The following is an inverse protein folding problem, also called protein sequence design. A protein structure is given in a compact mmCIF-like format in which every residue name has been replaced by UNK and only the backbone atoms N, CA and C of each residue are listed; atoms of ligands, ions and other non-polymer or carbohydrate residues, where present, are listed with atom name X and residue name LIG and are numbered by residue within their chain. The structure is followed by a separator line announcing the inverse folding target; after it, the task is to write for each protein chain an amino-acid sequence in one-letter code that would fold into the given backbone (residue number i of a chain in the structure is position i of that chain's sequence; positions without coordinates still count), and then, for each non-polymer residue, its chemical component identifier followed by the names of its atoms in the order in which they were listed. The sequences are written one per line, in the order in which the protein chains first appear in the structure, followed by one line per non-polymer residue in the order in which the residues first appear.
data_IF_604121334396
#
_entry.id   IF_604121334396
#
_cell.length_a   1.000
_cell.length_b   1.000
_cell.length_c   1.000
_cell.angle_alpha   90.00
_cell.angle_beta   90.00
_cell.angle_gamma   90.00
#
_symmetry.space_group_name_H-M   'P 1'
#
loop_
_entity.id
_entity.type
_entity.pdbx_description
1 polymer ?
#
# COMPACT_ATOMS: atom_id res chain seq x y z
N UNK A 1 -5.91 27.91 -4.72
CA UNK A 1 -4.87 27.58 -3.31
C UNK A 1 -4.04 26.29 -3.63
N UNK A 2 -2.95 26.24 -3.23
CA UNK A 2 -1.96 25.17 -4.10
C UNK A 2 -2.61 24.11 -3.15
N UNK A 3 -2.73 22.79 -3.64
CA UNK A 3 -2.98 21.75 -2.87
C UNK A 3 -2.09 20.84 -2.20
N UNK A 4 -2.31 20.71 -1.09
CA UNK A 4 -1.72 20.04 -0.31
C UNK A 4 -0.92 18.95 -0.74
N UNK A 5 -0.06 18.41 -1.16
CA UNK A 5 0.44 16.96 -1.81
C UNK A 5 0.27 15.96 -0.34
N UNK A 6 -0.37 14.52 -0.98
CA UNK A 6 -0.74 13.89 -0.49
C UNK A 6 0.36 13.14 0.23
N UNK A 7 -0.03 12.85 1.02
CA UNK A 7 1.24 11.90 2.09
C UNK A 7 0.28 11.03 2.87
N UNK A 8 1.14 9.80 3.05
CA UNK A 8 1.32 8.96 3.86
C UNK A 8 2.15 9.05 4.80
N UNK A 9 2.30 9.09 6.38
CA UNK A 9 3.26 8.82 7.22
C UNK A 9 3.38 7.17 7.69
N UNK A 10 4.29 6.80 7.61
CA UNK A 10 4.70 5.55 7.83
C UNK A 10 6.07 5.35 8.59
N UNK A 11 5.47 4.55 9.71
CA UNK A 11 6.66 4.04 10.50
C UNK A 11 7.10 2.64 10.27
N UNK A 12 8.16 2.37 10.83
CA UNK A 12 9.00 1.18 10.38
C UNK A 12 9.13 0.58 12.33
N UNK A 13 8.48 -0.79 12.18
CA UNK A 13 9.08 -1.29 13.59
C UNK A 13 9.77 -2.53 13.45
N UNK A 14 10.66 -2.83 14.38
CA UNK A 14 11.22 -4.04 15.17
C UNK A 14 11.17 -4.58 16.53
N UNK A 15 11.13 -5.68 17.00
CA UNK A 15 10.88 -6.28 17.66
C UNK A 15 12.25 -5.99 18.60
N UNK A 16 12.42 -5.03 20.11
CA UNK A 16 13.40 -4.81 20.92
C UNK A 16 14.44 -6.23 21.06
N UNK A 17 15.75 -5.97 20.33
CA UNK A 17 16.61 -7.45 20.85
C UNK A 17 17.71 -6.68 22.03
N UNK A 18 17.68 -7.77 23.00
CA UNK A 18 18.92 -7.59 24.37
C UNK A 18 20.07 -7.20 23.54
N UNK A 19 20.51 -7.89 22.67
CA UNK A 19 21.54 -7.32 22.23
C UNK A 19 21.62 -7.25 20.60
N UNK A 20 22.32 -5.95 20.64
CA UNK A 20 22.18 -4.44 19.26
C UNK A 20 23.55 -4.82 18.21
N UNK A 21 24.58 -5.80 19.47
CA UNK A 21 25.63 -5.75 18.47
C UNK A 21 25.70 -6.89 17.76
N UNK A 22 25.18 -8.46 17.51
CA UNK A 22 25.75 -9.40 17.17
C UNK A 22 24.68 -9.27 15.80
N UNK A 23 23.13 -8.77 16.41
CA UNK A 23 22.20 -8.11 14.87
C UNK A 23 22.69 -7.32 14.22
N UNK A 24 23.03 -6.35 14.34
CA UNK A 24 23.76 -5.35 13.14
C UNK A 24 25.00 -6.09 12.53
N UNK A 25 25.82 -7.34 12.57
CA UNK A 25 26.42 -8.09 11.90
C UNK A 25 25.78 -9.19 10.83
N UNK A 26 24.91 -9.81 11.40
CA UNK A 26 23.52 -10.67 10.87
C UNK A 26 23.07 -10.09 10.08
N UNK A 27 22.63 -8.60 9.75
CA UNK A 27 21.73 -8.56 9.10
C UNK A 27 22.08 -7.38 7.68
N UNK A 28 23.45 -7.44 7.74
CA UNK A 28 24.13 -7.01 6.46
C UNK A 28 24.56 -8.13 5.46
N UNK A 29 23.83 -9.21 5.96
CA UNK A 29 24.24 -10.81 4.97
C UNK A 29 23.02 -11.90 4.61
N UNK A 30 21.90 -11.47 5.33
CA UNK A 30 20.41 -11.71 4.99
C UNK A 30 19.91 -10.42 4.25
N UNK A 31 18.83 -11.15 3.57
CA UNK A 31 18.02 -10.27 2.79
C UNK A 31 16.94 -10.06 3.85
N UNK A 32 16.59 -9.02 3.99
CA UNK A 32 15.45 -8.45 5.27
C UNK A 32 13.88 -8.79 4.97
N UNK A 33 13.58 -9.41 5.63
CA UNK A 33 12.04 -9.70 5.35
C UNK A 33 11.40 -8.27 6.46
N UNK A 34 10.47 -7.76 5.43
CA UNK A 34 9.21 -6.28 6.11
C UNK A 34 8.25 -7.06 6.23
N UNK A 35 7.35 -7.59 6.68
CA UNK A 35 5.98 -7.31 7.01
C UNK A 35 5.20 -5.73 6.60
N UNK A 36 3.85 -5.94 5.37
CA UNK A 36 3.55 -5.19 5.09
C UNK A 36 1.76 -5.28 5.18
N UNK A 37 1.09 -4.16 5.40
CA UNK A 37 -0.36 -4.75 4.78
C UNK A 37 -0.76 -4.77 4.16
N UNK A 38 -1.57 -5.58 2.90
CA UNK A 38 -2.16 -5.31 1.39
C UNK A 38 -0.84 -6.29 0.75
N UNK A 39 -0.70 -6.10 -0.37
CA UNK A 39 -0.09 -6.93 -1.53
C UNK A 39 1.02 -6.34 -2.39
N UNK A 40 1.60 -6.76 -3.09
CA UNK A 40 2.60 -6.23 -4.02
C UNK A 40 1.39 -5.01 -4.53
N UNK A 41 2.46 -4.31 -5.40
CA UNK A 41 1.80 -2.76 -5.76
C UNK A 41 0.90 -2.31 -5.19
N UNK A 42 1.17 -2.90 -3.94
CA UNK A 42 0.26 -1.59 -2.84
C UNK A 42 1.03 -0.21 -2.49
N UNK A 43 0.78 0.76 -1.49
CA UNK A 43 1.15 2.06 -1.20
C UNK A 43 2.36 1.48 -0.17
N UNK A 44 2.12 0.61 0.79
CA UNK A 44 3.19 -0.08 1.80
C UNK A 44 3.98 -0.78 1.05
N UNK A 45 3.75 -1.17 0.19
CA UNK A 45 4.64 -1.97 -1.01
C UNK A 45 5.74 -0.83 -1.32
N UNK A 46 5.53 0.23 -1.94
CA UNK A 46 6.06 1.03 -2.56
C UNK A 46 7.28 1.77 -1.20
N UNK A 47 6.64 2.05 -0.41
CA UNK A 47 7.06 2.72 1.00
C UNK A 47 8.02 1.79 0.92
N UNK A 48 7.95 0.45 1.78
CA UNK A 48 8.93 -0.67 1.86
C UNK A 48 10.27 0.16 1.24
N UNK A 49 9.98 -0.75 -0.32
CA UNK A 49 11.00 -0.47 -1.42
C UNK A 49 11.48 0.97 -1.32
N UNK A 50 10.91 2.22 -0.94
CA UNK A 50 12.03 3.51 -0.80
C UNK A 50 12.26 3.39 0.25
N UNK A 51 12.33 2.85 0.94
CA UNK A 51 12.70 3.27 2.56
C UNK A 51 13.62 2.99 2.57
N UNK A 52 14.13 0.66 2.23
CA UNK A 52 15.24 0.30 2.16
C UNK A 52 16.03 0.15 0.29
N UNK A 53 16.22 1.40 -0.16
CA UNK A 53 16.39 1.42 -1.48
C UNK A 53 18.01 0.74 -2.02
N UNK A 54 18.38 0.52 -1.50
CA UNK A 54 20.01 -0.24 -1.55
C UNK A 54 19.71 -1.32 -1.39
N UNK A 55 18.59 -2.05 -0.70
CA UNK A 55 18.61 -3.92 -0.32
C UNK A 55 17.79 -4.47 -0.55
N UNK A 56 18.05 -5.38 -0.81
CA UNK A 56 17.04 -6.60 -1.15
C UNK A 56 15.95 -7.31 0.02
N UNK A 57 14.78 -6.66 -0.23
CA UNK A 57 14.01 -6.96 1.10
C UNK A 57 12.66 -8.18 -0.03
N UNK A 58 12.32 -8.86 1.12
CA UNK A 58 11.52 -10.16 1.07
C UNK A 58 10.19 -9.70 1.61
N UNK A 59 8.74 -9.57 0.76
CA UNK A 59 7.62 -8.58 1.26
C UNK A 59 7.04 -10.01 2.38
N UNK A 60 6.54 -9.62 3.45
CA UNK A 60 5.43 -10.50 4.07
C UNK A 60 4.09 -9.59 4.10
N UNK A 61 3.30 -10.11 2.90
CA UNK A 61 1.85 -9.21 2.93
C UNK A 61 0.84 -10.50 3.86
N UNK A 62 0.20 -9.01 4.88
CA UNK A 62 -0.76 -9.65 5.53
C UNK A 62 -1.80 -8.54 5.42
N UNK A 63 -2.94 -9.63 5.44
CA UNK A 63 -4.34 -8.76 5.06
C UNK A 63 -4.44 -7.95 5.96
N UNK A 64 -4.59 -7.43 6.80
CA UNK A 64 -4.35 -6.80 8.35
C UNK A 64 -3.51 -5.85 9.13
N UNK A 65 -3.77 -5.23 9.67
CA UNK A 65 -2.80 -4.34 10.42
C UNK A 65 -2.64 -6.06 12.03
N UNK A 66 -3.73 -6.43 11.73
CA UNK A 66 -3.56 -7.11 13.69
C UNK A 66 -2.66 -8.42 12.95
N UNK A 67 -3.08 -9.29 11.89
CA UNK A 67 -2.31 -9.87 10.90
C UNK A 67 -0.71 -9.63 10.87
N UNK A 68 -0.77 -8.74 10.89
CA UNK A 68 1.15 -8.06 11.27
C UNK A 68 1.67 -7.97 11.62
N UNK A 69 0.89 -7.69 13.20
CA UNK A 69 1.35 -7.53 14.71
C UNK A 69 1.61 -9.24 14.77
N UNK A 70 0.81 -9.78 14.23
CA UNK A 70 0.57 -11.71 14.70
C UNK A 70 1.95 -12.02 14.12
N UNK A 71 2.53 -11.74 12.83
CA UNK A 71 3.51 -12.04 12.36
C UNK A 71 4.82 -11.61 13.01
N UNK A 72 4.77 -10.42 13.27
CA UNK A 72 5.90 -9.86 14.09
C UNK A 72 6.46 -10.46 15.15
N UNK A 73 4.79 -11.07 15.94
CA UNK A 73 5.26 -11.99 17.15
C UNK A 73 5.71 -13.27 16.87
N UNK A 74 5.76 -13.98 15.98
CA UNK A 74 5.80 -15.11 15.44
C UNK A 74 7.51 -14.99 15.22
N UNK A 75 7.65 -14.08 14.46
CA UNK A 75 9.17 -14.08 13.85
C UNK A 75 9.95 -12.59 14.06
N UNK A 76 10.63 -12.74 15.25
CA UNK A 76 11.31 -11.47 16.08
C UNK A 76 12.12 -10.65 15.02
N UNK A 77 12.74 -11.20 13.28
CA UNK A 77 13.61 -11.21 12.12
C UNK A 77 12.84 -10.13 11.78
N UNK A 78 11.37 -10.06 11.77
CA UNK A 78 10.67 -9.53 10.89
C UNK A 78 10.85 -7.90 11.27
N UNK A 79 10.87 -6.92 10.65
CA UNK A 79 10.59 -4.94 10.48
C UNK A 79 9.54 -4.96 9.92
N UNK A 80 8.67 -4.14 10.22
CA UNK A 80 7.13 -3.74 9.96
C UNK A 80 7.08 -2.27 9.46
N UNK A 81 6.41 -2.55 8.68
CA UNK A 81 6.09 -1.08 7.61
C UNK A 81 4.32 -0.68 7.80
N UNK A 82 3.97 0.24 8.36
CA UNK A 82 2.32 0.82 8.83
C UNK A 82 2.53 2.10 8.33
N UNK A 83 1.41 2.19 7.93
CA UNK A 83 0.72 3.77 7.97
C UNK A 83 0.17 4.08 9.00
N UNK A 84 0.34 5.36 9.65
CA UNK A 84 -0.30 5.56 11.19
C UNK A 84 -1.01 7.32 10.64
N UNK A 85 -0.60 7.56 9.72
CA UNK A 85 -0.71 9.00 9.11
C UNK A 85 -1.76 9.59 7.95
N UNK A 86 -2.33 9.73 7.28
CA UNK A 86 -2.61 10.41 6.01
C UNK A 86 -3.45 11.62 6.07
N UNK A 87 -2.68 12.45 5.14
CA UNK A 87 -3.25 13.86 5.12
C UNK A 87 -4.29 14.33 4.81
N UNK A 88 -5.56 13.09 4.27
CA UNK A 88 -6.79 13.36 4.31
C UNK A 88 -7.64 12.87 5.31
N UNK A 89 -7.14 11.24 5.35
CA UNK A 89 -8.15 10.77 6.34
C UNK A 89 -7.27 11.20 8.03
N UNK A 90 -6.87 11.71 7.98
CA UNK A 90 -5.93 11.96 9.11
C UNK A 90 -5.05 10.85 10.21
N UNK A 91 -5.41 10.70 11.04
CA UNK A 91 -4.52 9.74 12.11
C UNK A 91 -5.51 8.76 12.20
N UNK A 92 -4.63 7.70 11.76
CA UNK A 92 -5.31 5.97 12.08
C UNK A 92 -5.23 5.45 13.72
N UNK A 93 -6.08 6.18 14.12
CA UNK A 93 -5.84 5.73 15.81
C UNK A 93 -5.35 4.42 16.27
N UNK A 94 -6.33 3.34 15.25
CA UNK A 94 -6.22 2.29 15.54
C UNK A 94 -4.76 1.44 15.45
N UNK A 95 -3.97 2.19 14.56
CA UNK A 95 -3.02 1.25 14.24
C UNK A 95 -2.03 1.95 15.31
N UNK A 96 -1.99 3.30 15.87
CA UNK A 96 -1.71 3.80 17.39
C UNK A 96 -2.14 2.87 18.52
N UNK A 97 -3.00 2.52 18.90
CA UNK A 97 -3.68 1.47 19.40
C UNK A 97 -3.01 -0.15 19.61
N UNK A 98 -2.74 -0.59 18.58
CA UNK A 98 -1.74 -1.45 18.37
C UNK A 98 -0.64 -1.56 18.48
N UNK A 99 -0.19 -0.21 18.05
CA UNK A 99 1.41 -0.10 18.41
C UNK A 99 1.41 0.10 20.25
N UNK A 100 0.62 0.81 20.34
CA UNK A 100 0.91 1.08 21.83
C UNK A 100 0.84 -0.66 22.60
N UNK A 101 -0.14 -1.33 22.18
CA UNK A 101 -0.29 -2.66 22.89
C UNK A 101 0.92 -3.64 23.08
N UNK A 102 1.51 -3.26 21.99
CA UNK A 102 3.14 -3.92 21.37
C UNK A 102 4.08 -3.67 22.36
N UNK A 103 5.06 -4.62 21.91
CA UNK A 103 6.92 -4.09 22.63
C UNK A 103 7.31 -3.88 21.46
N UNK A 104 7.26 -3.58 20.34
CA UNK A 104 7.63 -2.86 19.30
C UNK A 104 8.14 -1.68 19.08
N UNK A 105 9.69 -1.53 18.28
CA UNK A 105 10.87 -0.24 18.74
C UNK A 105 9.93 0.58 17.43
N UNK A 106 10.17 1.82 17.17
CA UNK A 106 10.31 2.42 16.26
C UNK A 106 11.31 2.73 15.76
N UNK A 107 12.05 2.23 14.49
CA UNK A 107 12.95 2.29 13.97
C UNK A 107 13.33 3.26 12.66
N UNK A 108 12.89 3.64 12.52
CA UNK A 108 12.35 5.01 11.25
C UNK A 108 10.90 5.22 10.70
N UNK A 109 10.81 6.14 9.68
CA UNK A 109 9.81 7.19 9.19
C UNK A 109 9.93 7.64 7.93
N UNK A 110 9.25 7.31 6.86
CA UNK A 110 9.16 7.15 5.79
C UNK A 110 7.77 8.46 5.67
N UNK A 111 7.93 9.36 4.75
CA UNK A 111 6.52 9.62 4.18
C UNK A 111 6.58 10.20 2.63
N UNK A 112 5.47 8.90 1.97
CA UNK A 112 5.13 8.68 0.77
C UNK A 112 4.31 9.51 0.44
N UNK A 113 4.49 10.30 -1.01
CA UNK A 113 3.34 11.07 -1.57
C UNK A 113 2.63 9.98 -2.50
N UNK A 114 1.21 9.58 -2.01
CA UNK A 114 -0.04 8.97 -2.93
C UNK A 114 -0.33 9.70 -4.03
N UNK A 115 0.07 9.00 -5.17
CA UNK A 115 -0.56 9.32 -6.70
C UNK A 115 -1.15 7.93 -7.06
N UNK A 116 -2.88 8.22 -7.37
CA UNK A 116 -3.51 7.37 -7.81
C UNK A 116 -3.41 7.29 -9.50
N UNK A 117 -3.65 6.42 -9.73
CA UNK A 117 -3.95 5.83 -11.11
C UNK A 117 -4.95 5.06 -11.20
N UNK A 118 -5.90 5.22 -12.49
CA UNK A 118 -6.89 4.36 -13.35
C UNK A 118 -6.13 3.31 -14.06
N UNK A 119 -6.41 2.13 -14.24
CA UNK A 119 -5.38 1.05 -14.84
C UNK A 119 -6.94 0.28 -15.13
N UNK A 120 -6.42 -0.69 -16.18
CA UNK A 120 -7.77 -1.54 -17.00
C UNK A 120 -6.60 -3.02 -17.34
N UNK A 121 -7.50 -3.67 -18.09
CA UNK A 121 -6.42 -4.65 -19.19
C UNK A 121 -5.97 -4.11 -20.03
N UNK A 122 -4.94 -4.62 -20.75
CA UNK A 122 -4.61 -4.26 -21.85
C UNK A 122 -4.92 -3.57 -23.04
N UNK A 123 -5.99 -4.16 -23.27
CA UNK A 123 -7.10 -4.55 -24.41
C UNK A 123 -8.27 -3.46 -24.93
N UNK A 124 -7.97 -2.64 -23.29
CA UNK A 124 -8.97 -1.74 -22.96
C UNK A 124 -8.46 -0.47 -23.18
N UNK A 125 -10.04 0.25 -23.61
CA UNK A 125 -9.92 1.88 -23.63
C UNK A 125 -10.55 2.47 -22.02
N UNK A 126 -10.39 3.46 -22.16
CA UNK A 126 -10.91 4.35 -21.05
C UNK A 126 -12.82 4.25 -21.25
N UNK A 127 -13.35 4.39 -22.37
CA UNK A 127 -14.56 3.73 -22.99
C UNK A 127 -14.75 2.93 -22.64
N UNK A 128 -14.42 1.38 -22.74
CA UNK A 128 -14.99 0.41 -22.66
C UNK A 128 -15.37 -0.07 -20.83
N UNK A 129 -14.79 1.15 -19.95
CA UNK A 129 -14.69 1.01 -18.58
C UNK A 129 -16.19 1.22 -18.12
N UNK A 130 -16.82 -0.12 -17.39
CA UNK A 130 -18.71 0.22 -16.76
C UNK A 130 -18.36 0.43 -15.14
N UNK A 131 -17.18 0.10 -14.81
CA UNK A 131 -17.04 -0.21 -13.00
C UNK A 131 -15.65 -0.10 -12.50
N UNK A 132 -15.19 0.76 -11.91
CA UNK A 132 -14.13 1.16 -11.08
C UNK A 132 -14.11 0.83 -9.69
N UNK A 133 -13.14 0.45 -9.45
CA UNK A 133 -12.88 -0.34 -8.25
C UNK A 133 -11.96 -0.08 -7.47
N UNK A 134 -11.87 0.06 -6.24
CA UNK A 134 -10.84 0.33 -5.17
C UNK A 134 -11.26 0.29 -3.99
N UNK A 135 -10.41 1.02 -2.89
CA UNK A 135 -10.43 1.20 -1.38
C UNK A 135 -11.56 2.60 -1.00
N UNK A 136 -12.45 2.67 -0.42
CA UNK A 136 -13.10 4.04 -0.37
C UNK A 136 -11.98 5.27 0.02
N UNK A 137 -11.34 4.92 0.61
CA UNK A 137 -10.51 6.47 0.91
C UNK A 137 -9.84 6.95 -0.96
N UNK A 138 -9.15 5.95 -1.55
CA UNK A 138 -9.05 5.84 -2.53
C UNK A 138 -9.93 6.72 -3.32
N UNK A 139 -11.13 5.90 -3.43
CA UNK A 139 -12.05 6.47 -4.56
C UNK A 139 -12.30 8.03 -3.77
N UNK A 140 -12.69 8.30 -2.30
CA UNK A 140 -13.07 9.91 -1.85
C UNK A 140 -12.05 10.51 -2.42
N UNK A 141 -10.91 10.41 -2.49
CA UNK A 141 -9.54 11.23 -2.72
C UNK A 141 -9.66 11.28 -4.27
N UNK A 142 -10.15 10.44 -5.22
CA UNK A 142 -10.09 10.70 -6.38
C UNK A 142 -11.66 11.13 -7.01
N UNK A 143 -12.65 11.68 -5.90
CA UNK A 143 -14.24 11.62 -6.36
C UNK A 143 -13.96 12.77 -7.20
N UNK A 144 -13.18 13.90 -7.62
CA UNK A 144 -13.20 14.79 -9.08
C UNK A 144 -12.68 14.49 -10.35
N UNK A 145 -11.79 13.42 -10.60
CA UNK A 145 -12.08 12.40 -11.30
C UNK A 145 -13.26 11.39 -11.45
N UNK A 146 -13.57 11.55 -10.60
CA UNK A 146 -15.05 9.95 -10.92
C UNK A 146 -16.09 11.09 -11.18
N UNK A 147 -16.38 12.51 -11.11
CA UNK A 147 -17.19 13.29 -11.55
C UNK A 147 -17.59 12.68 -13.15
N UNK A 148 -16.78 12.91 -13.98
CA UNK A 148 -16.67 12.43 -15.29
C UNK A 148 -17.18 10.93 -15.69
N UNK A 149 -17.43 10.42 -14.77
CA UNK A 149 -17.99 9.11 -14.92
C UNK A 149 -18.84 8.31 -14.24
N UNK A 150 -19.82 9.60 -14.16
CA UNK A 150 -21.59 9.18 -13.44
C UNK A 150 -22.43 8.27 -13.89
N UNK A 151 -22.14 8.04 -15.14
CA UNK A 151 -22.72 6.47 -15.40
C UNK A 151 -22.39 5.35 -15.36
N UNK A 152 -20.91 5.03 -14.63
CA UNK A 152 -20.43 3.81 -14.04
C UNK A 152 -20.40 3.07 -13.15
N UNK A 153 -20.55 2.53 -13.09
CA UNK A 153 -20.26 1.77 -11.19
C UNK A 153 -19.12 2.21 -10.48
N UNK A 154 -19.42 2.62 -9.42
CA UNK A 154 -17.85 2.32 -8.37
C UNK A 154 -18.23 1.37 -7.68
N UNK A 155 -17.41 0.41 -7.27
CA UNK A 155 -17.31 0.01 -6.59
C UNK A 155 -16.33 -0.48 -5.41
N UNK A 156 -16.90 -0.29 -3.68
CA UNK A 156 -15.70 -0.77 -3.15
C UNK A 156 -15.19 -2.03 -2.72
N UNK A 157 -13.78 -1.79 -2.79
CA UNK A 157 -12.88 -3.18 -2.41
C UNK A 157 -12.16 -2.78 -1.03
N UNK A 158 -11.40 -3.74 0.09
CA UNK A 158 -10.99 -3.82 0.89
C UNK A 158 -9.67 -2.97 0.52
N UNK A 159 -8.64 -3.34 -0.68
CA UNK A 159 -7.42 -3.00 -0.83
C UNK A 159 -7.45 -2.32 -2.24
N UNK A 160 -6.80 -0.90 -2.46
CA UNK A 160 -6.57 -0.76 -4.10
C UNK A 160 -5.66 -1.58 -5.09
N UNK A 161 -4.53 -1.94 -4.62
CA UNK A 161 -3.89 -3.08 -5.52
C UNK A 161 -4.38 -4.44 -5.34
N UNK A 162 -5.23 -4.93 -4.41
CA UNK A 162 -6.61 -5.79 -4.74
C UNK A 162 -7.28 -6.01 -5.82
N UNK A 163 -7.87 -4.44 -5.74
CA UNK A 163 -8.60 -4.76 -7.11
C UNK A 163 -8.42 -4.70 -8.41
N UNK A 164 -6.99 -4.28 -8.50
CA UNK A 164 -6.03 -4.09 -9.88
C UNK A 164 -5.57 -6.16 -9.68
N UNK A 165 -5.46 -6.36 -8.83
CA UNK A 165 -4.98 -8.24 -9.07
C UNK A 165 -6.19 -8.67 -9.32
N UNK A 166 -7.30 -8.50 -8.47
CA UNK A 166 -8.88 -9.25 -9.01
C UNK A 166 -9.24 -9.14 -10.21
N UNK A 167 -8.97 -7.65 -10.82
CA UNK A 167 -9.45 -7.75 -11.95
C UNK A 167 -8.32 -8.50 -13.31
N UNK A 168 -7.33 -8.39 -13.02
CA UNK A 168 -6.55 -8.89 -14.13
C UNK A 168 -6.56 -10.63 -14.00
N UNK A 169 -6.10 -11.35 -12.64
CA UNK A 169 -6.39 -12.66 -12.30
C UNK A 169 -7.80 -13.18 -12.95
N UNK A 170 -8.93 -12.54 -12.81
CA UNK A 170 -10.55 -12.68 -13.46
C UNK A 170 -11.05 -12.60 -14.69
N UNK A 171 -9.52 -11.91 -14.88
CA UNK A 171 -9.98 -11.04 -16.71
C UNK A 171 -11.38 -10.37 -17.17
N UNK A 172 -11.29 -9.70 -15.54
CA UNK A 172 -12.53 -8.82 -15.92
C UNK A 172 -13.08 -7.63 -16.60
N UNK A 173 -13.71 -7.87 -17.94
CA UNK A 173 -13.67 -6.57 -18.84
C UNK A 173 -14.58 -5.87 -18.53
N UNK A 174 -14.23 -4.43 -18.77
CA UNK A 174 -14.94 -3.57 -18.60
C UNK A 174 -14.94 -3.08 -17.72
N UNK A 175 -13.69 -3.29 -16.77
CA UNK A 175 -13.07 -3.35 -15.39
C UNK A 175 -12.16 -2.61 -15.25
N UNK A 176 -12.22 -1.30 -14.22
CA UNK A 176 -11.05 -0.46 -13.80
C UNK A 176 -10.61 -0.29 -12.34
N UNK A 177 -9.24 -0.72 -11.99
CA UNK A 177 -8.70 -0.41 -10.63
C UNK A 177 -8.45 1.37 -10.14
N UNK A 178 -8.64 1.93 -9.38
CA UNK A 178 -8.02 3.01 -8.65
C UNK A 178 -6.46 2.29 -8.05
N UNK A 179 -5.47 2.49 -8.47
CA UNK A 179 -4.43 1.80 -7.58
C UNK A 179 -3.44 3.26 -7.67
N UNK A 180 -2.10 2.28 -7.35
CA UNK A 180 -0.36 3.22 -7.79
C UNK A 180 -0.71 2.34 -8.90
N UNK A 181 -0.13 3.32 -10.12
CA UNK A 181 0.82 3.05 -11.02
C UNK A 181 1.60 1.93 -10.67
N UNK A 182 2.36 1.64 -10.41
CA UNK A 182 3.45 0.49 -9.62
C UNK A 182 2.82 -1.09 -9.90
N UNK A 183 1.26 -0.88 -9.28
CA UNK A 183 0.58 -1.82 -9.29
C UNK A 183 0.68 -2.46 -11.44
N UNK A 184 0.46 -1.92 -12.37
CA UNK A 184 0.05 -1.94 -13.47
C UNK A 184 1.22 -3.01 -14.05
N UNK A 185 2.98 -2.74 -13.95
CA UNK A 185 3.49 -4.19 -14.23
C UNK A 185 3.09 -5.66 -13.49
N UNK A 186 3.32 -4.94 -12.24
CA UNK A 186 3.07 -6.40 -11.83
C UNK A 186 1.64 -7.29 -11.91
N UNK A 187 0.45 -6.85 -12.19
CA UNK A 187 -0.69 -7.14 -12.39
C UNK A 187 -1.16 -7.43 -14.10
N UNK A 188 0.24 -7.29 -15.17
CA UNK A 188 0.00 -6.48 -16.77
C UNK A 188 -1.40 -5.85 -16.82
N UNK A 189 -1.42 -4.86 -16.42
CA UNK A 189 -2.25 -4.20 -16.54
C UNK A 189 -1.63 -2.78 -16.94
N UNK A 190 -2.42 -2.11 -17.84
CA UNK A 190 -2.67 -1.08 -18.66
C UNK A 190 -2.85 0.82 -17.41
N UNK A 191 -1.92 1.32 -17.88
CA UNK A 191 -2.42 2.77 -16.73
C UNK A 191 -3.45 3.53 -17.87
N UNK A 192 -4.20 4.15 -17.96
CA UNK A 192 -5.25 4.98 -18.43
C UNK A 192 -5.37 6.29 -18.32
N UNK A 193 -4.98 6.48 -17.27
CA UNK A 193 -4.68 8.13 -16.49
C UNK A 193 -4.11 7.87 -14.76
N UNK A 194 -3.03 8.83 -15.32
CA UNK A 194 -2.11 8.82 -13.66
C UNK A 194 -2.62 10.33 -13.16
N UNK A 195 -2.15 10.80 -11.87
CA UNK A 195 -2.55 11.85 -10.83
C UNK A 195 -4.11 12.15 -10.75
N UNK A 196 -4.76 10.67 -10.79
CA UNK A 196 -6.28 11.16 -10.78
C UNK A 196 -7.17 11.74 -9.51
N UNK A 197 -5.55 11.87 -8.25
CA UNK A 197 -6.51 12.39 -6.88
C UNK A 197 -7.10 13.57 -6.54
#
# INVERSE_FOLDING_TARGET
MPVCPRKYKIKIFKVPLQQERDFLVQIKMRMKKVAIQGIKGSFHDIAAHRFFKNEDIELVCCETFEDLFEAMKRDSSLLAMMAIENTIAGSLLHNYELLRASNLTIVGEHKLHIEHSLLCLPDESIDDIKEINSHPVALMQCRNFLKQFRDRKIVETDDTAGAAEMISRLHLKGHAAICSKFAAPIYHMKVLKEAIE
#
